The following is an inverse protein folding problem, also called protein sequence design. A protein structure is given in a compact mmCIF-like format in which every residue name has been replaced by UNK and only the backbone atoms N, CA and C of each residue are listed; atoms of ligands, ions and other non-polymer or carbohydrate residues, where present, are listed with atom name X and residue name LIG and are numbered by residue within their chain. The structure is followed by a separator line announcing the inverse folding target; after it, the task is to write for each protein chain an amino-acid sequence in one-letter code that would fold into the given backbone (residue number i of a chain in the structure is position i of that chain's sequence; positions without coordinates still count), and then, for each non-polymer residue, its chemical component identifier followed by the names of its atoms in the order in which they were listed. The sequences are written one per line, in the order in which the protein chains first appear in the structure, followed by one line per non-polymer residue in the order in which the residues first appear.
data_IF_026021260709
#
_entry.id   IF_026021260709
#
_cell.length_a   1.000
_cell.length_b   1.000
_cell.length_c   1.000
_cell.angle_alpha   90.00
_cell.angle_beta   90.00
_cell.angle_gamma   90.00
#
_symmetry.space_group_name_H-M   'P 1'
#
loop_
_entity.id
_entity.type
_entity.pdbx_description
1 polymer ?
#
# COMPACT_ATOMS: atom_id res chain seq x y z
N UNK A 1 -3.08 -0.60 -16.71
CA UNK A 1 -4.51 0.50 -16.43
C UNK A 1 -5.85 -1.17 -16.47
N UNK A 2 -5.98 -1.40 -18.05
CA UNK A 2 -6.79 -3.19 -17.85
C UNK A 2 -7.26 -3.30 -16.83
N UNK A 3 -6.07 -4.61 -16.17
CA UNK A 3 -5.68 -5.20 -15.33
C UNK A 3 -6.29 -4.65 -13.98
N UNK A 4 -5.74 -4.01 -13.35
CA UNK A 4 -6.36 -3.14 -12.24
C UNK A 4 -7.84 -2.63 -12.17
N UNK A 5 -8.56 -2.23 -13.22
CA UNK A 5 -9.72 -1.89 -13.71
C UNK A 5 -10.36 -3.07 -13.65
N UNK A 6 -9.91 -4.63 -13.69
CA UNK A 6 -10.89 -5.64 -14.17
C UNK A 6 -10.43 -6.71 -12.47
N UNK A 7 -9.65 -6.63 -12.17
CA UNK A 7 -9.02 -6.73 -10.30
C UNK A 7 -10.42 -5.91 -9.50
N UNK A 8 -10.62 -4.68 -9.75
CA UNK A 8 -12.08 -4.01 -9.03
C UNK A 8 -13.00 -4.28 -9.46
N UNK A 9 -13.42 -4.62 -10.41
CA UNK A 9 -14.66 -5.40 -10.85
C UNK A 9 -14.83 -6.62 -10.77
N UNK A 10 -14.19 -7.40 -10.49
CA UNK A 10 -14.16 -8.77 -10.09
C UNK A 10 -14.49 -8.96 -8.49
N UNK A 11 -13.84 -7.86 -7.87
CA UNK A 11 -13.73 -7.77 -6.22
C UNK A 11 -15.26 -7.23 -5.86
N UNK A 12 -15.47 -6.12 -6.80
CA UNK A 12 -16.75 -5.53 -6.10
C UNK A 12 -17.59 -6.49 -6.63
N UNK A 13 -17.93 -7.48 -7.83
CA UNK A 13 -18.83 -8.23 -8.07
C UNK A 13 -18.46 -9.44 -7.11
N UNK A 14 -17.71 -9.83 -6.75
CA UNK A 14 -17.24 -11.14 -5.54
C UNK A 14 -18.01 -10.54 -4.29
N UNK A 15 -17.82 -9.39 -3.68
CA UNK A 15 -18.70 -8.91 -2.34
C UNK A 15 -20.15 -8.80 -2.87
N UNK A 16 -20.50 -8.41 -4.04
CA UNK A 16 -22.12 -8.40 -3.86
C UNK A 16 -22.70 -9.80 -3.89
N UNK A 17 -21.83 -10.99 -4.79
CA UNK A 17 -22.40 -12.48 -4.99
C UNK A 17 -22.57 -12.98 -3.44
N UNK A 18 -21.67 -12.61 -2.91
CA UNK A 18 -21.66 -13.05 -1.07
C UNK A 18 -23.34 -12.97 -0.85
N UNK A 19 -23.61 -14.37 0.14
CA UNK A 19 -24.99 -14.16 0.84
C UNK A 19 -24.76 -13.09 2.05
N UNK A 20 -25.74 -13.12 2.64
CA UNK A 20 -25.54 -12.14 4.02
C UNK A 20 -24.87 -12.38 4.95
N UNK A 21 -25.28 -13.51 5.25
CA UNK A 21 -24.60 -14.39 6.59
C UNK A 21 -22.64 -14.25 5.78
N UNK A 22 -22.60 -14.26 4.70
CA UNK A 22 -20.93 -14.02 4.09
C UNK A 22 -20.65 -12.98 4.66
N UNK A 23 -21.89 -11.81 4.10
CA UNK A 23 -21.27 -10.36 4.51
C UNK A 23 -21.23 -9.77 5.05
N UNK A 24 -22.26 -10.21 6.27
CA UNK A 24 -22.13 -9.72 7.47
C UNK A 24 -21.10 -10.13 8.66
N UNK A 25 -20.50 -11.07 8.08
CA UNK A 25 -19.44 -11.26 9.21
C UNK A 25 -18.18 -10.65 9.05
N UNK A 26 -18.21 -9.33 8.40
CA UNK A 26 -17.33 -8.29 8.76
C UNK A 26 -18.06 -7.05 8.16
N UNK A 27 -17.44 -5.68 8.64
CA UNK A 27 -17.95 -4.67 9.07
C UNK A 27 -18.26 -4.06 7.80
N UNK A 28 -19.39 -3.09 7.54
CA UNK A 28 -19.05 -1.89 6.00
C UNK A 28 -17.94 -1.40 5.90
N UNK A 29 -17.01 -1.08 6.97
CA UNK A 29 -15.83 -0.19 7.04
C UNK A 29 -14.63 -0.96 6.28
N UNK A 30 -14.56 -2.24 6.80
CA UNK A 30 -14.04 -3.41 6.22
C UNK A 30 -14.11 -3.26 4.65
N UNK A 31 -15.03 -3.85 3.94
CA UNK A 31 -14.97 -3.76 2.80
C UNK A 31 -14.58 -2.52 2.03
N UNK A 32 -15.39 -1.35 2.94
CA UNK A 32 -14.35 -0.01 2.00
C UNK A 32 -12.93 0.39 2.08
N UNK A 33 -12.59 -0.35 3.33
CA UNK A 33 -10.76 -0.09 3.66
C UNK A 33 -10.83 -1.06 2.46
N UNK A 34 -10.95 -1.92 1.86
CA UNK A 34 -10.28 -3.19 0.89
C UNK A 34 -10.05 -2.85 -0.34
N UNK A 35 -11.66 -1.99 -0.68
CA UNK A 35 -11.87 -1.09 -2.29
C UNK A 35 -10.65 0.07 -2.50
N UNK A 36 -10.56 0.54 -1.22
CA UNK A 36 -10.02 2.30 -1.44
C UNK A 36 -8.14 1.81 -1.14
N UNK A 37 -7.80 1.18 0.38
CA UNK A 37 -6.59 0.89 0.87
C UNK A 37 -5.74 -0.23 0.14
N UNK A 38 -6.47 -0.82 0.03
CA UNK A 38 -6.02 -2.56 -0.66
C UNK A 38 -5.77 -2.53 -1.90
N UNK A 39 -7.17 -2.06 -2.83
CA UNK A 39 -6.60 -1.85 -4.02
C UNK A 39 -5.63 -1.03 -4.43
N UNK A 40 -5.75 0.13 -3.81
CA UNK A 40 -4.41 0.43 -4.14
C UNK A 40 -2.79 0.17 -3.52
N UNK A 41 -2.45 -0.50 -2.85
CA UNK A 41 -1.48 -1.28 -2.49
C UNK A 41 -0.98 -2.40 -3.35
N UNK A 42 -2.43 -3.09 -4.24
CA UNK A 42 -2.25 -4.13 -5.31
C UNK A 42 -1.61 -3.50 -6.28
N UNK A 43 -2.49 -2.27 -6.89
CA UNK A 43 -1.72 -1.34 -7.51
C UNK A 43 -0.13 -0.55 -7.64
N UNK A 44 0.01 -0.69 -6.45
CA UNK A 44 1.58 -0.13 -6.26
C UNK A 44 2.71 -0.92 -6.14
N UNK A 45 1.87 -2.51 -5.62
CA UNK A 45 2.68 -3.51 -6.21
C UNK A 45 2.91 -4.11 -7.90
N UNK A 46 1.83 -3.98 -8.16
CA UNK A 46 2.07 -4.35 -9.90
C UNK A 46 2.85 -3.10 -10.90
N UNK A 47 2.98 -2.04 -10.22
CA UNK A 47 3.32 -0.90 -10.67
C UNK A 47 5.12 -1.38 -9.99
N UNK A 48 5.24 -1.55 -8.86
CA UNK A 48 6.51 -2.54 -8.76
C UNK A 48 7.28 -3.03 -9.06
N UNK A 49 6.51 -4.08 -10.14
CA UNK A 49 7.13 -5.19 -10.89
C UNK A 49 7.50 -5.18 -12.01
N UNK A 50 7.17 -3.64 -12.35
CA UNK A 50 6.94 -3.26 -13.78
C UNK A 50 8.77 -2.31 -13.44
N UNK A 51 8.91 -1.85 -12.86
CA UNK A 51 9.29 -0.66 -12.35
C UNK A 51 10.72 -1.70 -12.28
N UNK A 52 10.81 -2.77 -11.60
CA UNK A 52 11.86 -3.84 -10.86
C UNK A 52 12.11 -4.23 -12.34
N UNK A 53 11.54 -4.84 -13.51
CA UNK A 53 12.33 -5.19 -14.82
C UNK A 53 12.76 -4.01 -15.40
N UNK A 54 12.39 -2.90 -15.47
CA UNK A 54 12.91 -1.94 -16.50
C UNK A 54 14.22 -1.75 -15.75
N UNK A 55 14.59 -1.52 -14.12
CA UNK A 55 15.90 -0.96 -13.65
C UNK A 55 17.07 -2.00 -13.82
N UNK A 56 15.89 -3.86 -13.70
CA UNK A 56 17.47 -4.57 -14.36
C UNK A 56 17.42 -4.60 -15.49
N UNK A 57 16.75 -3.97 -16.93
CA UNK A 57 17.32 -4.02 -18.08
C UNK A 57 18.16 -2.50 -18.07
N UNK A 58 17.97 -1.42 -16.93
CA UNK A 58 19.06 -0.37 -17.17
C UNK A 58 20.63 -1.09 -16.39
N UNK A 59 20.32 -1.32 -14.87
CA UNK A 59 21.35 -2.05 -15.05
C UNK A 59 22.27 -3.19 -15.63
N UNK A 60 21.67 -4.05 -16.61
CA UNK A 60 22.02 -4.92 -17.42
C UNK A 60 23.02 -3.87 -18.36
N UNK A 61 21.79 -3.34 -19.21
CA UNK A 61 22.52 -2.14 -20.55
C UNK A 61 23.83 -1.23 -20.19
N UNK A 62 23.39 -0.43 -18.91
CA UNK A 62 24.79 0.47 -18.58
C UNK A 62 25.73 -0.72 -18.21
N UNK A 63 26.26 -2.05 -17.89
CA UNK A 63 27.27 -2.78 -17.00
C UNK A 63 27.76 -3.07 -18.74
N UNK A 64 26.89 -3.71 -19.33
CA UNK A 64 27.54 -4.59 -20.78
C UNK A 64 27.93 -3.12 -21.57
N UNK A 65 27.05 -2.03 -21.16
CA UNK A 65 28.22 -0.40 -22.15
C UNK A 65 29.66 -0.46 -21.72
N UNK A 66 29.46 -0.37 -20.31
CA UNK A 66 30.55 -0.32 -19.52
C UNK A 66 31.99 -1.05 -19.89
N UNK A 67 31.35 -2.32 -19.74
CA UNK A 67 32.34 -3.74 -20.38
C UNK A 67 32.73 -3.41 -21.34
N UNK A 68 32.48 -2.98 -22.61
CA UNK A 68 32.76 -2.62 -23.80
C UNK A 68 33.67 -1.78 -23.59
N UNK A 69 33.32 -0.44 -23.20
CA UNK A 69 34.05 0.78 -23.01
C UNK A 69 35.35 0.42 -22.35
N UNK A 70 35.80 0.16 -21.10
CA UNK A 70 36.47 -0.69 -20.07
C UNK A 70 36.00 -1.60 -19.06
N UNK A 71 36.90 -2.23 -19.28
CA UNK A 71 36.65 -3.73 -17.51
C UNK A 71 37.08 -3.22 -16.78
N UNK A 72 37.82 -2.09 -16.34
CA UNK A 72 37.80 -1.01 -15.43
C UNK A 72 37.03 -0.13 -14.92
N UNK A 73 36.29 0.33 -15.61
CA UNK A 73 34.84 1.08 -15.32
C UNK A 73 33.74 0.24 -14.83
N UNK A 74 33.59 -1.01 -15.51
CA UNK A 74 32.25 -1.92 -14.98
C UNK A 74 32.39 -2.71 -13.81
N UNK A 75 34.06 -2.96 -13.48
CA UNK A 75 34.57 -3.05 -11.76
C UNK A 75 34.03 -2.03 -11.03
N UNK A 76 34.27 -1.04 -11.38
CA UNK A 76 34.35 0.27 -10.80
C UNK A 76 32.72 0.77 -10.62
N UNK A 77 31.65 0.69 -11.23
CA UNK A 77 30.33 0.62 -11.04
C UNK A 77 29.77 -0.37 -10.39
N UNK A 78 29.94 -1.46 -11.01
CA UNK A 78 29.61 -2.94 -9.55
C UNK A 78 29.80 -2.26 -8.27
N UNK A 79 31.38 -1.97 -8.06
CA UNK A 79 31.76 -1.93 -6.82
C UNK A 79 30.78 -0.32 -6.01
N UNK A 80 30.93 0.39 -6.80
CA UNK A 80 30.15 1.75 -6.47
C UNK A 80 28.69 1.31 -6.10
N UNK A 81 27.71 0.57 -7.21
CA UNK A 81 26.33 0.27 -6.97
C UNK A 81 26.42 -0.75 -5.59
N UNK A 82 26.99 -1.59 -5.16
CA UNK A 82 26.93 -2.04 -4.17
C UNK A 82 27.22 -1.38 -2.95
N UNK A 83 27.99 -0.35 -2.83
CA UNK A 83 28.29 0.67 -1.81
C UNK A 83 27.14 0.74 -1.71
N UNK A 84 26.95 1.55 -2.63
CA UNK A 84 25.55 2.88 -2.62
C UNK A 84 24.21 1.95 -2.03
N UNK A 85 23.94 0.69 -2.36
CA UNK A 85 22.94 -0.09 -1.50
C UNK A 85 23.35 0.09 -0.38
N UNK A 86 24.17 0.00 0.71
CA UNK A 86 24.45 -0.28 1.54
C UNK A 86 23.50 1.04 2.38
N UNK A 87 23.62 2.22 2.52
CA UNK A 87 22.79 3.24 3.09
C UNK A 87 21.12 3.33 3.11
N UNK A 88 20.54 2.69 1.78
CA UNK A 88 19.15 1.99 1.82
C UNK A 88 18.97 0.94 2.65
N UNK A 89 19.43 -0.01 2.83
CA UNK A 89 19.54 -1.12 3.64
C UNK A 89 19.47 -1.01 4.89
N UNK A 90 20.71 -0.44 5.61
CA UNK A 90 21.05 0.05 7.05
C UNK A 90 20.40 1.06 7.93
N UNK A 91 19.19 2.02 6.42
CA UNK A 91 18.21 2.74 7.29
C UNK A 91 16.85 2.66 7.15
N UNK A 92 16.60 1.32 6.60
CA UNK A 92 15.20 1.26 5.90
C UNK A 92 14.31 0.73 7.38
N UNK A 93 14.89 0.07 8.13
CA UNK A 93 14.31 -0.26 9.25
C UNK A 93 13.83 1.63 10.43
N UNK A 94 14.79 2.24 10.33
CA UNK A 94 14.61 3.29 10.75
C UNK A 94 13.62 3.87 10.45
N UNK A 95 13.36 4.34 8.87
CA UNK A 95 12.23 4.32 8.12
C UNK A 95 10.93 4.00 8.71
N UNK A 96 10.91 2.60 8.08
CA UNK A 96 9.70 1.91 8.69
C UNK A 96 9.40 2.13 9.94
N UNK A 97 9.86 2.17 11.01
CA UNK A 97 9.71 2.04 12.65
C UNK A 97 8.63 3.87 12.36
N UNK A 98 9.56 4.64 11.92
CA UNK A 98 9.13 6.14 12.06
C UNK A 98 7.77 6.35 11.08
N UNK A 99 7.62 5.82 10.06
CA UNK A 99 6.54 5.84 9.56
C UNK A 99 5.59 4.65 10.04
N UNK A 100 5.75 4.17 10.68
CA UNK A 100 4.22 3.05 11.24
C UNK A 100 3.59 3.65 12.29
N UNK A 101 4.69 5.02 13.15
CA UNK A 101 4.35 5.55 14.39
C UNK A 101 3.93 6.53 13.96
N UNK A 102 3.91 7.25 12.70
CA UNK A 102 2.96 8.21 11.94
C UNK A 102 2.13 7.70 11.51
N UNK A 103 1.58 6.58 11.21
CA UNK A 103 0.54 6.34 10.28
C UNK A 103 -0.31 5.95 11.76
N UNK A 104 -0.19 5.42 12.75
CA UNK A 104 -0.64 5.16 13.92
C UNK A 104 -1.21 6.13 14.81
N UNK A 105 -0.21 7.20 14.69
CA UNK A 105 -0.78 8.33 15.27
C UNK A 105 -1.99 9.33 14.48
N UNK A 106 -1.65 8.71 12.79
CA UNK A 106 -2.41 9.79 11.88
C UNK A 106 -3.96 8.92 11.92
N UNK A 107 -4.10 7.80 12.60
CA UNK A 107 -4.92 6.81 12.73
C UNK A 107 -6.03 7.09 13.54
N UNK A 108 -5.67 7.33 15.15
CA UNK A 108 -5.67 8.23 16.04
C UNK A 108 -6.64 9.16 15.82
N UNK A 109 -5.94 10.12 15.46
CA UNK A 109 -6.43 11.88 14.90
C UNK A 109 -7.53 11.63 13.91
N UNK A 110 -7.35 10.93 13.20
CA UNK A 110 -8.41 10.68 12.07
C UNK A 110 -9.85 10.03 12.69
N UNK A 111 -10.03 8.95 13.79
CA UNK A 111 -10.90 8.73 14.81
C UNK A 111 -11.58 9.78 15.28
N UNK A 112 -10.67 10.73 16.24
CA UNK A 112 -10.86 11.70 17.28
C UNK A 112 -11.84 12.74 16.08
N UNK A 113 -11.42 12.96 15.09
CA UNK A 113 -12.35 13.87 14.04
C UNK A 113 -13.42 13.45 13.68
N UNK A 114 -13.04 12.13 13.37
CA UNK A 114 -14.41 11.39 12.72
C UNK A 114 -15.95 11.18 13.95
N UNK A 115 -14.85 11.27 15.60
CA UNK A 115 -15.87 10.88 16.80
C UNK A 115 -17.23 12.35 16.86
N UNK A 116 -16.18 13.42 16.63
CA UNK A 116 -16.52 14.53 16.99
C UNK A 116 -17.68 15.07 16.49
N UNK A 117 -16.82 14.75 14.84
CA UNK A 117 -18.22 15.45 13.92
C UNK A 117 -19.41 14.06 14.02
N UNK A 118 -19.29 13.13 14.67
CA UNK A 118 -20.94 12.48 14.47
C UNK A 118 -21.37 12.71 15.60
N UNK A 119 -20.49 13.54 16.57
CA UNK A 119 -21.08 13.86 17.76
C UNK A 119 -21.02 15.03 17.63
N UNK A 120 -21.47 15.84 17.13
CA UNK A 120 -21.81 17.37 16.96
C UNK A 120 -22.84 17.98 17.45
N UNK A 121 -24.05 16.96 17.04
CA UNK A 121 -25.17 17.84 17.54
C UNK A 121 -25.36 17.68 19.09
N UNK A 122 -24.62 16.31 19.56
CA UNK A 122 -24.27 16.03 21.35
C UNK A 122 -23.54 17.58 22.16
N UNK A 123 -22.17 17.66 20.88
CA UNK A 123 -21.31 18.60 21.44
C UNK A 123 -22.62 19.87 21.70
N UNK A 124 -23.24 20.40 20.59
CA UNK A 124 -23.77 21.56 20.41
C UNK A 124 -24.91 21.66 21.65
N UNK A 125 -25.68 20.80 21.83
CA UNK A 125 -26.76 20.52 23.03
C UNK A 125 -26.13 20.82 24.26
N UNK A 126 -24.79 19.69 24.17
CA UNK A 126 -24.20 20.32 25.67
C UNK A 126 -23.33 21.18 26.00
N UNK A 127 -23.32 22.26 25.22
CA UNK A 127 -22.43 23.37 24.79
C UNK A 127 -20.87 23.31 25.40
N UNK A 128 -20.25 22.21 24.90
CA UNK A 128 -19.10 21.25 24.89
C UNK A 128 -17.71 21.92 23.99
N UNK A 129 -18.27 22.89 23.33
CA UNK A 129 -17.27 23.47 21.89
C UNK A 129 -15.87 23.10 22.54
N UNK A 130 -15.94 23.97 24.07
CA UNK A 130 -14.02 24.50 24.04
C UNK A 130 -13.45 23.35 24.69
N UNK A 131 -14.49 22.58 25.31
CA UNK A 131 -13.54 20.87 25.69
C UNK A 131 -13.26 20.52 24.53
N UNK A 132 -13.62 19.65 23.90
CA UNK A 132 -13.81 19.44 22.62
C UNK A 132 -12.53 19.96 21.53
N UNK A 133 -12.68 21.32 21.47
CA UNK A 133 -11.44 22.43 20.80
C UNK A 133 -10.12 21.94 21.41
N UNK A 134 -10.03 22.17 22.62
CA UNK A 134 -8.70 22.23 23.51
C UNK A 134 -8.21 20.31 23.34
N UNK A 135 -9.30 19.32 23.54
CA UNK A 135 -8.59 18.33 23.36
C UNK A 135 -8.04 17.62 21.98
N UNK A 136 -8.86 18.37 20.97
CA UNK A 136 -8.74 17.96 19.64
C UNK A 136 -7.25 18.90 19.37
N UNK A 137 -6.94 20.14 20.33
CA UNK A 137 -5.30 21.24 20.14
C UNK A 137 -4.51 19.91 20.66
N UNK A 138 -4.75 19.43 21.60
CA UNK A 138 -3.56 18.57 22.22
C UNK A 138 -3.16 17.51 21.95
N UNK A 139 -4.19 16.66 20.77
CA UNK A 139 -3.79 15.57 19.87
C UNK A 139 -3.13 16.31 18.33
N UNK A 140 -3.46 17.51 17.87
CA UNK A 140 -3.27 17.95 16.78
C UNK A 140 -1.96 18.18 17.32
N UNK A 141 -1.50 18.65 18.18
CA UNK A 141 0.07 18.87 18.40
C UNK A 141 0.82 18.10 18.41
N UNK A 142 0.03 16.70 19.14
CA UNK A 142 1.14 15.62 19.41
C UNK A 142 1.20 14.57 17.90
N UNK A 143 0.25 14.63 16.78
CA UNK A 143 0.03 14.20 15.51
C UNK A 143 1.09 15.14 14.70
N UNK A 144 1.17 16.13 14.82
CA UNK A 144 2.03 17.23 14.58
C UNK A 144 3.75 16.54 14.76
N UNK A 145 4.24 16.67 16.10
CA UNK A 145 5.32 16.20 16.47
C UNK A 145 5.57 15.02 15.84
N UNK A 146 4.80 14.18 15.53
CA UNK A 146 4.85 12.65 15.27
C UNK A 146 5.13 12.13 13.62
N UNK A 147 4.76 13.31 13.06
CA UNK A 147 4.21 13.60 11.86
C UNK A 147 5.33 14.56 10.87
N UNK A 148 6.31 15.53 12.03
CA UNK A 148 7.43 16.30 11.75
C UNK A 148 8.63 15.29 11.99
N UNK A 149 8.48 14.39 12.94
CA UNK A 149 9.78 13.48 13.59
C UNK A 149 10.07 12.57 12.30
N UNK A 150 8.87 11.85 11.66
CA UNK A 150 8.40 10.91 10.47
C UNK A 150 9.34 11.69 9.37
N UNK A 151 8.94 12.88 8.73
CA UNK A 151 9.65 14.04 7.92
C UNK A 151 11.20 14.11 8.01
N UNK A 152 11.62 14.07 9.23
CA UNK A 152 12.79 15.04 9.75
C UNK A 152 13.74 13.69 9.58
N UNK A 153 13.00 12.51 10.24
CA UNK A 153 13.91 11.36 9.91
C UNK A 153 14.11 11.07 8.34
N UNK A 154 13.26 11.19 6.98
CA UNK A 154 13.12 10.99 5.73
C UNK A 154 14.14 11.74 5.39
N UNK A 155 13.69 13.45 5.88
CA UNK A 155 14.82 14.00 5.01
C UNK A 155 16.79 13.93 5.32
N UNK A 156 16.71 13.52 6.77
CA UNK A 156 18.14 13.31 6.99
C UNK A 156 18.52 11.88 6.11
N UNK A 157 18.01 10.78 6.11
CA UNK A 157 18.52 9.83 5.62
C UNK A 157 18.45 9.91 4.04
N UNK A 158 17.67 10.99 3.26
CA UNK A 158 17.14 11.17 1.84
C UNK A 158 18.71 12.19 1.80
N UNK A 159 19.55 12.94 2.36
CA UNK A 159 20.32 13.45 2.34
C UNK A 159 21.88 12.92 2.56
N UNK A 160 21.74 12.07 3.90
CA UNK A 160 23.16 11.14 3.83
C UNK A 160 22.83 10.18 2.79
N UNK A 161 22.10 9.79 2.03
CA UNK A 161 21.84 8.64 0.79
C UNK A 161 22.87 9.75 -0.89
N UNK A 162 21.75 10.78 -0.66
CA UNK A 162 22.19 11.72 -1.69
C UNK A 162 23.37 12.06 -1.74
N UNK A 163 24.31 12.52 -0.41
CA UNK A 163 25.82 12.33 -0.15
C UNK A 163 26.60 11.31 -0.20
N UNK A 164 26.11 10.43 0.24
CA UNK A 164 26.63 9.07 -0.35
C UNK A 164 27.01 9.18 -1.80
N UNK A 165 25.95 9.01 -2.77
CA UNK A 165 25.21 8.80 -4.26
C UNK A 165 26.98 9.83 -4.77
N UNK A 166 26.56 11.72 -4.33
CA UNK A 166 27.48 12.59 -4.74
C UNK A 166 29.17 12.18 -4.84
N UNK A 167 29.46 11.37 -3.52
CA UNK A 167 30.50 11.11 -3.07
C UNK A 167 31.27 9.95 -4.01
N UNK A 168 30.54 8.59 -4.19
CA UNK A 168 31.03 7.67 -4.78
C UNK A 168 30.95 8.25 -6.46
N UNK A 169 30.46 9.06 -7.17
CA UNK A 169 29.75 9.37 -8.28
C UNK A 169 31.40 10.22 -8.94
N UNK A 170 32.04 11.33 -7.58
CA UNK A 170 33.13 12.03 -7.91
C UNK A 170 34.22 10.97 -8.26
N UNK A 171 34.31 10.19 -6.83
CA UNK A 171 35.18 9.04 -7.29
C UNK A 171 35.32 8.60 -8.09
N UNK A 172 34.27 8.22 -9.51
CA UNK A 172 34.08 7.41 -10.57
C UNK A 172 34.97 8.61 -11.52
N UNK A 173 34.56 9.97 -11.47
CA UNK A 173 35.53 10.83 -12.18
C UNK A 173 36.74 11.39 -11.73
N UNK A 174 37.07 11.25 -10.42
CA UNK A 174 38.63 11.19 -10.15
C UNK A 174 38.78 9.73 -10.99
N UNK A 175 38.72 8.79 -10.82
CA UNK A 175 39.64 7.21 -11.11
C UNK A 175 39.58 7.71 -12.77
N UNK A 176 38.51 8.01 -13.69
CA UNK A 176 38.50 8.14 -14.95
C UNK A 176 39.25 9.58 -15.26
N UNK A 177 39.32 10.23 -14.45
CA UNK A 177 39.86 11.42 -14.77
C UNK A 177 41.59 11.00 -14.94
N UNK A 178 42.30 10.60 -14.07
CA UNK A 178 43.51 9.69 -13.77
C UNK A 178 44.01 9.15 -14.71
N UNK A 179 43.07 8.21 -15.37
CA UNK A 179 42.86 7.43 -16.74
C UNK A 179 43.07 8.04 -17.79
N UNK A 180 42.49 9.39 -18.29
CA UNK A 180 42.66 10.39 -19.29
C UNK A 180 43.74 10.63 -19.22
N UNK A 181 44.75 11.35 -17.63
CA UNK A 181 45.50 11.79 -17.85
C UNK A 181 46.89 10.95 -18.21
N UNK A 182 46.39 9.52 -18.08
CA UNK A 182 47.67 8.93 -18.50
C UNK A 182 47.45 8.04 -19.71
N UNK A 183 46.85 9.21 -20.36
CA UNK A 183 46.60 8.10 -21.85
C UNK A 183 45.78 7.25 -22.28
N UNK A 184 44.76 6.46 -21.40
CA UNK A 184 44.39 5.33 -21.51
C UNK A 184 42.93 5.03 -22.06
N UNK A 185 42.30 6.47 -21.81
CA UNK A 185 41.33 6.62 -22.18
C UNK A 185 40.98 8.04 -22.66
N UNK A 186 39.99 8.33 -23.51
CA UNK A 186 39.67 9.34 -24.25
C UNK A 186 38.87 10.34 -23.27
N UNK A 187 39.32 11.83 -23.60
CA UNK A 187 38.34 12.81 -22.90
C UNK A 187 36.53 12.48 -22.67
N UNK A 188 36.03 11.82 -24.09
CA UNK A 188 34.65 11.40 -24.06
C UNK A 188 34.43 10.41 -22.97
N UNK A 189 35.41 9.63 -22.64
CA UNK A 189 35.06 8.44 -21.64
C UNK A 189 34.89 9.23 -20.22
N UNK A 190 35.24 10.35 -19.78
CA UNK A 190 34.85 10.59 -18.63
C UNK A 190 33.54 11.33 -18.76
N UNK A 191 32.51 11.75 -20.36
CA UNK A 191 31.39 12.21 -19.81
C UNK A 191 30.42 10.86 -19.56
N UNK A 192 30.90 9.83 -20.57
CA UNK A 192 30.44 8.30 -20.45
C UNK A 192 30.24 8.15 -18.94
N UNK A 193 31.14 7.97 -18.37
CA UNK A 193 31.45 7.29 -16.96
C UNK A 193 30.70 8.05 -15.75
N UNK A 194 30.70 9.24 -16.20
CA UNK A 194 29.46 10.36 -14.93
C UNK A 194 27.81 10.07 -15.56
N UNK A 195 27.31 9.54 -16.98
CA UNK A 195 26.39 9.16 -17.08
C UNK A 195 25.67 7.80 -16.47
N UNK A 196 26.77 6.79 -17.14
CA UNK A 196 26.38 5.28 -16.43
C UNK A 196 26.59 5.07 -15.05
N UNK A 197 27.46 6.35 -14.16
CA UNK A 197 27.17 5.99 -12.90
C UNK A 197 25.98 6.74 -11.95
N UNK A 198 25.46 7.57 -12.79
CA UNK A 198 24.68 7.84 -12.10
C UNK A 198 23.43 6.75 -12.88
N UNK A 199 23.52 6.77 -14.04
CA UNK A 199 22.04 5.25 -14.06
C UNK A 199 22.16 4.17 -13.12
N UNK A 200 23.52 3.76 -13.15
CA UNK A 200 23.49 2.43 -12.68
C UNK A 200 23.30 2.84 -11.06
N UNK A 201 23.88 3.22 -10.36
CA UNK A 201 23.29 4.47 -8.94
C UNK A 201 21.51 4.32 -8.92
N UNK A 202 21.58 5.29 -9.44
CA UNK A 202 20.22 5.64 -9.58
C UNK A 202 18.96 4.04 -9.47
N UNK A 203 19.36 3.59 -10.87
CA UNK A 203 18.41 2.34 -10.54
C UNK A 203 18.35 0.71 -9.79
N UNK A 204 20.10 0.63 -9.76
CA UNK A 204 20.17 0.18 -7.67
C UNK A 204 19.14 0.39 -6.94
N UNK A 205 19.51 1.86 -6.32
CA UNK A 205 18.27 2.21 -5.50
C UNK A 205 16.97 1.99 -5.63
N UNK A 206 16.42 2.30 -6.66
CA UNK A 206 14.53 1.69 -6.89
C UNK A 206 14.43 0.05 -7.59
N UNK A 207 15.61 -0.23 -7.63
CA UNK A 207 15.25 -2.07 -7.52
C UNK A 207 15.26 -2.62 -6.37
N UNK A 208 16.05 -2.17 -5.39
CA UNK A 208 15.83 -2.10 -3.98
C UNK A 208 14.47 -1.73 -3.30
N UNK A 209 13.76 -0.39 -3.90
CA UNK A 209 12.78 -0.05 -3.12
C UNK A 209 11.59 -0.85 -3.64
N UNK A 210 11.68 -1.14 -5.10
CA UNK A 210 10.67 -2.37 -5.67
C UNK A 210 10.84 -3.17 -5.12
N UNK A 211 11.79 -4.11 -5.11
CA UNK A 211 11.60 -5.36 -4.04
C UNK A 211 11.14 -5.35 -2.62
N UNK A 212 11.43 -4.12 -2.02
CA UNK A 212 10.75 -3.77 -0.57
C UNK A 212 9.50 -3.64 -0.65
N UNK A 213 8.81 -2.67 -1.89
CA UNK A 213 7.33 -3.08 -2.14
C UNK A 213 6.24 -3.87 -2.34
N UNK A 214 7.40 -4.78 -3.08
CA UNK A 214 6.62 -6.27 -3.87
C UNK A 214 6.37 -6.38 -2.49
N UNK A 215 7.77 -7.06 -1.84
CA UNK A 215 7.69 -7.54 -0.71
C UNK A 215 6.29 -7.59 0.91
N UNK A 216 5.92 -6.05 0.74
CA UNK A 216 5.84 -5.53 1.74
C UNK A 216 4.16 -5.65 1.05
N UNK A 217 3.82 -5.26 -0.04
CA UNK A 217 2.52 -5.78 -0.83
C UNK A 217 1.90 -6.98 -1.24
N UNK A 218 2.68 -7.90 -1.16
CA UNK A 218 2.47 -9.51 -1.65
C UNK A 218 1.19 -9.94 -0.72
N UNK A 219 1.30 -9.53 0.71
CA UNK A 219 0.20 -10.46 1.23
C UNK A 219 -1.18 -9.63 1.10
N UNK A 220 -0.97 -8.21 1.12
CA UNK A 220 -2.70 -7.28 0.50
C UNK A 220 -2.93 -7.60 -0.71
N UNK A 221 -2.20 -8.24 -1.56
CA UNK A 221 -2.31 -8.97 -2.73
C UNK A 221 -2.82 -10.35 -2.74
N UNK A 222 -2.56 -10.87 -2.02
CA UNK A 222 -3.27 -12.14 -1.15
C UNK A 222 -4.67 -12.71 -0.65
N UNK A 223 -4.59 -11.34 0.28
CA UNK A 223 -5.41 -10.82 1.06
C UNK A 223 -6.93 -10.69 0.09
N UNK A 224 -6.24 -9.90 -0.78
CA UNK A 224 -7.62 -9.23 -2.22
C UNK A 224 -7.73 -10.74 -2.46
N UNK A 225 -6.99 -11.04 -3.20
CA UNK A 225 -7.42 -12.47 -4.36
C UNK A 225 -8.07 -13.69 -3.66
N UNK A 226 -7.96 -13.59 -2.52
CA UNK A 226 -8.82 -14.70 -1.29
C UNK A 226 -10.41 -14.17 -1.02
N UNK A 227 -10.20 -12.86 -1.43
CA UNK A 227 -11.77 -12.05 -1.01
C UNK A 227 -12.68 -12.13 -2.35
N UNK A 228 -11.43 -12.29 -3.51
CA UNK A 228 -12.35 -12.70 -4.99
C UNK A 228 -12.50 -13.94 -5.58
N UNK A 229 -11.70 -15.14 -4.63
CA UNK A 229 -11.93 -16.34 -5.12
C UNK A 229 -13.19 -16.97 -3.92
N UNK A 230 -13.30 -15.81 -2.77
CA UNK A 230 -14.70 -16.48 -2.18
C UNK A 230 -16.04 -16.35 -2.85
N UNK A 231 -16.17 -16.93 -4.06
CA UNK A 231 -17.29 -16.88 -4.80
C UNK A 231 -18.20 -18.04 -4.69
N UNK A 232 -19.91 -17.81 -4.40
CA UNK A 232 -20.92 -18.12 -3.76
C UNK A 232 -21.12 -19.60 -4.81
N UNK A 233 -21.14 -20.62 -3.55
CA UNK A 233 -21.92 -21.62 -4.40
C UNK A 233 -22.79 -21.04 -5.17
N UNK A 234 -23.82 -20.94 -6.44
CA UNK A 234 -24.96 -20.55 -6.77
C UNK A 234 -25.97 -21.38 -6.13
N UNK A 235 -27.07 -21.22 -5.36
CA UNK A 235 -28.18 -21.22 -4.73
C UNK A 235 -28.27 -21.51 -5.81
N UNK A 236 -29.24 -22.33 -7.00
CA UNK A 236 -29.54 -22.61 -7.84
C UNK A 236 -31.14 -23.30 -7.32
N UNK A 237 -31.28 -22.48 -6.30
CA UNK A 237 -32.78 -22.51 -5.94
C UNK A 237 -33.64 -22.24 -7.21
N UNK A 238 -34.82 -23.11 -7.28
CA UNK A 238 -35.99 -22.83 -8.27
C UNK A 238 -36.43 -21.97 -8.20
N UNK A 239 -37.26 -21.17 -8.69
CA UNK A 239 -38.02 -20.01 -9.05
C UNK A 239 -39.04 -20.11 -7.65
N UNK A 240 -39.29 -19.71 -7.26
CA UNK A 240 -40.66 -20.06 -6.57
C UNK A 240 -41.48 -18.96 -6.86
N UNK A 241 -42.79 -19.43 -7.70
CA UNK A 241 -43.47 -18.97 -7.83
C UNK A 241 -44.85 -18.69 -6.90
N UNK A 242 -44.93 -17.65 -6.31
CA UNK A 242 -45.74 -16.95 -5.69
C UNK A 242 -47.11 -16.79 -5.84
N UNK A 243 -48.17 -18.13 -5.86
CA UNK A 243 -49.31 -17.70 -6.69
C UNK A 243 -50.47 -18.01 -5.69
N UNK A 244 -50.84 -17.89 -3.84
CA UNK A 244 -51.70 -17.71 -2.92
C UNK A 244 -51.05 -17.49 -2.00
N UNK A 245 -50.54 -17.96 -0.91
CA UNK A 245 -49.86 -18.02 0.34
C UNK A 245 -48.43 -18.47 0.61
N UNK A 246 -47.89 -17.60 1.43
CA UNK A 246 -46.70 -18.29 1.96
C UNK A 246 -46.68 -18.68 3.26
N UNK A 247 -46.54 -19.39 4.19
CA UNK A 247 -46.70 -19.91 5.26
C UNK A 247 -45.41 -20.74 6.21
N UNK A 248 -44.92 -19.94 6.86
CA UNK A 248 -44.14 -20.50 7.76
C UNK A 248 -44.24 -21.03 9.61
N UNK A 249 -44.03 -22.24 9.80
CA UNK A 249 -44.79 -22.88 10.56
C UNK A 249 -43.83 -23.00 11.04
N UNK A 250 -43.11 -23.15 13.01
CA UNK A 250 -42.37 -23.29 13.69
C UNK A 250 -40.84 -22.47 13.24
N UNK A 251 -41.11 -21.47 12.62
CA UNK A 251 -39.57 -21.10 12.20
C UNK A 251 -38.80 -20.41 13.47
N UNK A 252 -37.57 -20.92 13.58
CA UNK A 252 -36.78 -20.44 14.54
C UNK A 252 -35.03 -19.44 13.88
N UNK A 253 -35.17 -18.74 14.46
CA UNK A 253 -33.95 -18.11 13.51
C UNK A 253 -33.13 -17.22 14.29
N UNK A 254 -31.58 -17.52 14.42
CA UNK A 254 -30.85 -16.86 14.83
C UNK A 254 -29.55 -16.43 14.03
N UNK A 255 -29.28 -14.90 13.95
CA UNK A 255 -27.83 -14.43 13.79
C UNK A 255 -26.92 -15.18 14.18
N UNK A 256 -25.66 -15.15 13.37
CA UNK A 256 -24.26 -15.66 14.12
C UNK A 256 -23.65 -14.38 14.69
N UNK A 257 -23.78 -15.39 15.89
CA UNK A 257 -23.15 -14.77 17.34
C UNK A 257 -24.18 -13.43 17.80
N UNK A 258 -25.31 -14.04 17.88
CA UNK A 258 -26.51 -13.57 18.61
C UNK A 258 -26.43 -14.35 19.73
N UNK A 259 -26.50 -13.61 21.29
CA UNK A 259 -26.52 -14.45 22.16
C UNK A 259 -28.16 -14.79 22.67
N UNK A 260 -28.87 -14.49 21.49
CA UNK A 260 -30.47 -15.15 22.15
C UNK A 260 -30.89 -15.48 20.69
N UNK A 261 -31.96 -15.88 20.80
CA UNK A 261 -33.06 -16.23 19.05
C UNK A 261 -33.62 -15.25 18.66
N UNK A 262 -33.08 -14.94 17.72
CA UNK A 262 -33.88 -13.66 17.26
C UNK A 262 -35.69 -13.78 16.93
N UNK A 263 -35.41 -14.86 15.98
CA UNK A 263 -36.91 -15.65 16.13
C UNK A 263 -37.02 -16.81 16.53
N UNK A 264 -38.48 -17.31 17.35
CA UNK A 264 -38.25 -18.42 18.07
C UNK A 264 -39.80 -18.65 18.10
N UNK A 265 -39.81 -20.03 17.36
CA UNK A 265 -41.20 -20.61 17.15
C UNK A 265 -42.44 -19.68 16.35
N UNK A 266 -41.98 -19.03 15.33
CA UNK A 266 -42.71 -18.07 14.79
C UNK A 266 -43.70 -19.04 13.57
N UNK A 267 -44.91 -18.68 13.68
CA UNK A 267 -45.83 -19.14 13.36
C UNK A 267 -46.81 -18.30 12.06
N UNK A 268 -46.59 -17.91 10.91
CA UNK A 268 -47.47 -16.74 10.20
C UNK A 268 -47.70 -16.96 8.85
N UNK A 269 -48.67 -16.93 8.16
CA UNK A 269 -49.08 -16.71 7.32
C UNK A 269 -49.41 -15.99 6.06
N UNK A 270 -48.69 -15.58 4.62
CA UNK A 270 -48.87 -14.58 4.10
C UNK A 270 -49.85 -14.52 2.97
N UNK A 271 -51.03 -14.10 3.12
CA UNK A 271 -51.80 -14.42 1.27
C UNK A 271 -51.44 -13.11 0.72
N UNK A 272 -51.31 -13.64 -0.70
CA UNK A 272 -51.37 -12.69 -2.29
C UNK A 272 -52.58 -11.87 -2.09
N UNK A 273 -52.11 -10.37 -1.81
CA UNK A 273 -52.67 -9.44 -2.10
C UNK A 273 -53.16 -8.85 -0.73
N UNK A 274 -52.88 -9.01 0.13
CA UNK A 274 -52.96 -8.40 1.98
C UNK A 274 -52.06 -8.27 2.18
N UNK A 275 -52.00 -6.51 3.07
CA UNK A 275 -51.12 -6.13 3.50
C UNK A 275 -51.58 -6.38 5.10
N UNK A 276 -50.29 -6.81 5.71
CA UNK A 276 -49.74 -7.24 7.24
C UNK A 276 -49.41 -6.11 8.55
#
# INVERSE_FOLDING_TARGET
MKVICDIRQDLFQSILNRDMTGYYKQNTSYYTSLYHNDLQVVETTLLAYFILVVQLEEIVFSLAYAFVQNVVLCILLIVVGIVGLAVPIMTQQILQKSNIEQMDEAAKHNTLINDDFRGFEVIKNYQIEEKVVGQYAQENIRFGKKKFTSQFVQGVVGGITMDVQLTLQLLIVIISGIMVLYGKVSISFLTVAIALSSSVIGSMSTFIESLIQIKSGTPICQKVMEEIGEQKKEETGDGINFQNLISMENVSFSYPQAEHMTLNNINITFEKGKRY
#
